data_IF_342345823309
#
_entry.id   IF_342345823309
#
_cell.length_a   1.000
_cell.length_b   1.000
_cell.length_c   1.000
_cell.angle_alpha   90.00
_cell.angle_beta   90.00
_cell.angle_gamma   90.00
#
_symmetry.space_group_name_H-M   'P 1'
#
loop_
_entity.id
_entity.type
_entity.pdbx_description
1 polymer ?
#
# COMPACT_ATOMS: atom_id res chain seq x y z
N UNK A 1 19.01 50.76 -0.52
CA UNK A 1 19.96 49.60 -1.64
C UNK A 1 20.54 48.71 -0.55
N UNK A 2 21.34 49.95 0.10
CA UNK A 2 22.41 48.97 0.90
C UNK A 2 22.30 47.36 1.55
N UNK A 3 21.10 47.22 2.47
CA UNK A 3 20.56 46.71 3.10
C UNK A 3 20.74 44.88 2.06
N UNK A 4 19.78 45.50 1.01
CA UNK A 4 19.85 44.11 -0.24
C UNK A 4 21.27 43.27 -0.84
N UNK A 5 22.32 44.20 -0.65
CA UNK A 5 24.12 44.25 -1.12
C UNK A 5 24.48 42.85 -0.09
N UNK A 6 24.22 43.39 1.20
CA UNK A 6 24.89 42.79 2.14
C UNK A 6 24.10 41.19 2.50
N UNK A 7 22.78 40.98 2.06
CA UNK A 7 22.06 39.88 2.34
C UNK A 7 22.96 38.79 1.40
N UNK A 8 23.58 39.59 0.11
CA UNK A 8 23.60 38.65 -1.20
C UNK A 8 25.07 38.29 -0.61
N UNK A 9 26.11 38.69 -0.23
CA UNK A 9 27.25 38.99 0.07
C UNK A 9 27.75 37.45 0.76
N UNK A 10 26.70 37.28 2.03
CA UNK A 10 26.80 36.68 3.05
C UNK A 10 26.32 35.14 3.14
N UNK A 11 26.01 34.86 1.62
CA UNK A 11 25.21 33.32 1.30
C UNK A 11 27.04 32.34 1.18
N UNK A 12 26.59 31.60 1.87
CA UNK A 12 28.09 30.90 2.16
C UNK A 12 27.03 29.58 1.40
N UNK A 13 28.81 28.68 1.09
CA UNK A 13 28.36 26.99 0.51
C UNK A 13 27.59 26.49 1.05
N UNK A 14 27.57 26.24 2.49
CA UNK A 14 26.69 26.02 3.39
C UNK A 14 25.16 25.82 3.39
N UNK A 15 24.80 26.83 3.05
CA UNK A 15 23.41 27.72 2.80
C UNK A 15 22.98 26.42 1.96
N UNK A 16 23.32 26.31 0.83
CA UNK A 16 23.05 25.86 -0.22
C UNK A 16 23.45 24.25 -0.54
N UNK A 17 24.02 23.86 0.74
CA UNK A 17 24.42 22.48 1.22
C UNK A 17 22.45 22.14 2.06
N UNK A 18 22.57 23.31 2.91
CA UNK A 18 21.52 22.99 4.19
C UNK A 18 20.12 23.18 3.32
N UNK A 19 19.98 24.41 2.50
CA UNK A 19 18.72 24.29 1.54
C UNK A 19 18.72 23.02 0.58
N UNK A 20 19.46 22.51 0.54
CA UNK A 20 19.62 21.37 -0.73
C UNK A 20 18.98 20.29 0.03
N UNK A 21 19.69 19.70 1.35
CA UNK A 21 19.46 18.56 2.21
C UNK A 21 17.91 19.22 2.87
N UNK A 22 17.85 19.98 3.18
CA UNK A 22 16.04 20.74 3.86
C UNK A 22 15.07 19.97 2.70
N UNK A 23 15.39 20.33 1.34
CA UNK A 23 14.78 20.08 0.23
C UNK A 23 14.60 18.80 -0.45
N UNK A 24 15.53 17.98 -0.04
CA UNK A 24 15.23 16.05 -0.37
C UNK A 24 14.60 15.87 1.04
N UNK A 25 14.97 16.14 2.27
CA UNK A 25 14.20 16.06 2.84
C UNK A 25 12.72 15.93 2.89
N UNK A 26 12.17 17.07 2.75
CA UNK A 26 11.21 17.80 2.32
C UNK A 26 10.49 16.80 1.56
N UNK A 27 10.93 16.57 0.13
CA UNK A 27 10.68 15.96 -1.24
C UNK A 27 10.44 14.05 -0.30
N UNK A 28 11.31 13.84 -0.10
CA UNK A 28 10.47 11.97 0.73
C UNK A 28 10.06 12.38 2.21
N UNK A 29 9.84 12.85 2.45
CA UNK A 29 8.29 13.33 3.06
C UNK A 29 7.00 13.30 2.60
N UNK A 30 7.04 14.07 1.29
CA UNK A 30 5.93 14.38 0.69
C UNK A 30 5.56 13.21 -0.04
N UNK A 31 6.84 12.29 -0.65
CA UNK A 31 6.68 11.12 -1.36
C UNK A 31 6.24 9.80 -0.53
N UNK A 32 6.73 9.82 0.79
CA UNK A 32 5.96 9.33 1.64
C UNK A 32 4.48 8.78 2.26
N UNK A 33 3.99 10.51 2.08
CA UNK A 33 2.87 10.88 2.24
C UNK A 33 2.00 10.34 0.90
N UNK A 34 2.58 10.29 -0.47
CA UNK A 34 1.73 10.28 -1.67
C UNK A 34 1.14 8.68 -1.66
N UNK A 35 -0.45 8.52 -1.46
CA UNK A 35 -0.96 7.24 -1.58
C UNK A 35 -1.47 7.08 0.09
N UNK A 36 -1.20 7.76 0.90
CA UNK A 36 -2.19 7.58 1.96
C UNK A 36 -3.43 8.06 2.58
N UNK A 37 -4.14 7.52 3.17
CA UNK A 37 -5.51 8.08 3.98
C UNK A 37 -5.84 9.33 4.66
N UNK A 38 -4.29 9.78 4.84
CA UNK A 38 -3.45 10.83 5.87
C UNK A 38 -4.20 11.87 5.09
N UNK A 39 -3.54 12.14 3.81
CA UNK A 39 -3.33 14.19 3.14
C UNK A 39 -4.76 14.50 3.52
N UNK A 40 -6.29 13.82 3.12
CA UNK A 40 -7.28 14.52 3.63
C UNK A 40 -8.08 14.52 4.91
N UNK A 41 -6.59 13.96 5.80
CA UNK A 41 -6.84 13.92 7.33
C UNK A 41 -6.35 15.62 8.04
N UNK A 42 -5.36 15.51 6.99
CA UNK A 42 -4.02 16.72 7.26
C UNK A 42 -5.10 18.31 6.86
N UNK A 43 -5.45 17.76 5.58
CA UNK A 43 -6.50 19.15 5.14
C UNK A 43 -7.40 19.51 5.85
N UNK A 44 -8.10 18.47 6.16
CA UNK A 44 -9.33 18.90 6.98
C UNK A 44 -9.00 18.93 8.64
N UNK A 45 -7.78 18.74 9.15
CA UNK A 45 -6.92 18.84 10.12
C UNK A 45 -6.53 20.95 10.34
N UNK A 46 -6.05 21.22 9.00
CA UNK A 46 -5.48 22.52 8.88
C UNK A 46 -6.59 23.65 8.65
N UNK A 47 -7.81 23.21 7.90
CA UNK A 47 -9.04 23.62 7.61
C UNK A 47 -9.43 24.32 9.23
N UNK A 48 -9.56 23.15 9.68
CA UNK A 48 -10.45 22.77 11.14
C UNK A 48 -9.94 23.70 11.94
N UNK A 49 -8.35 23.91 12.36
CA UNK A 49 -7.88 24.92 13.20
C UNK A 49 -7.72 26.13 12.28
N UNK A 50 -7.49 26.62 10.93
CA UNK A 50 -7.63 27.65 10.30
C UNK A 50 -8.88 28.47 10.55
N UNK A 51 -9.94 27.58 10.32
CA UNK A 51 -11.68 28.35 10.70
C UNK A 51 -11.63 29.06 11.81
N UNK A 52 -11.06 27.66 12.69
CA UNK A 52 -11.61 28.09 14.28
C UNK A 52 -10.78 29.64 14.68
N UNK A 53 -8.96 29.43 14.62
CA UNK A 53 -8.14 31.14 14.82
C UNK A 53 -8.95 31.87 13.87
N UNK A 54 -9.23 32.10 12.50
CA UNK A 54 -10.11 32.89 12.40
C UNK A 54 -11.06 33.52 12.84
N UNK A 55 -12.14 32.64 13.16
CA UNK A 55 -13.18 33.09 14.36
C UNK A 55 -12.64 33.37 15.50
N UNK A 56 -11.77 33.15 15.97
CA UNK A 56 -11.08 33.54 17.31
C UNK A 56 -10.93 35.17 17.78
N UNK A 57 -10.50 35.21 16.33
CA UNK A 57 -9.95 36.83 16.12
C UNK A 57 -11.01 37.84 15.22
N UNK A 58 -11.80 37.08 14.77
CA UNK A 58 -12.83 37.93 14.41
C UNK A 58 -13.35 38.71 15.46
N UNK A 59 -14.04 37.55 16.86
CA UNK A 59 -14.88 37.60 17.55
C UNK A 59 -14.08 37.92 18.50
N UNK A 60 -13.03 38.15 18.69
CA UNK A 60 -12.35 38.25 20.16
C UNK A 60 -12.32 37.37 20.92
N UNK A 61 -12.21 35.81 20.99
CA UNK A 61 -12.32 35.18 21.58
C UNK A 61 -11.10 34.51 22.26
N UNK A 62 -10.92 34.96 23.17
CA UNK A 62 -9.51 34.94 24.25
C UNK A 62 -9.15 33.48 24.44
N UNK A 63 -9.89 32.83 25.02
CA UNK A 63 -10.06 31.37 25.27
C UNK A 63 -10.14 30.40 24.02
N UNK A 64 -10.57 30.41 23.19
CA UNK A 64 -10.66 29.88 21.85
C UNK A 64 -8.91 30.13 21.01
N UNK A 65 -8.74 31.41 21.22
CA UNK A 65 -7.05 31.53 20.73
C UNK A 65 -6.76 31.35 21.09
N UNK A 66 -6.42 31.18 22.68
CA UNK A 66 -5.37 30.27 23.59
C UNK A 66 -5.08 29.06 23.36
N UNK A 67 -6.24 28.20 23.21
CA UNK A 67 -6.94 26.62 22.90
C UNK A 67 -5.62 26.63 21.66
N UNK A 68 -6.03 27.20 20.58
CA UNK A 68 -5.32 26.95 19.04
C UNK A 68 -3.97 27.11 19.05
N UNK A 69 -3.81 28.53 19.59
CA UNK A 69 -2.26 28.19 19.59
C UNK A 69 -1.49 27.64 20.98
N UNK A 70 -2.04 26.87 21.66
CA UNK A 70 -1.44 25.89 22.70
C UNK A 70 -1.75 24.25 21.63
N UNK A 71 -2.36 24.19 20.65
CA UNK A 71 -2.77 23.02 20.00
C UNK A 71 -1.43 23.13 18.53
N UNK A 72 -1.60 24.15 18.28
CA UNK A 72 -0.29 24.39 16.76
C UNK A 72 0.84 24.33 17.76
N UNK A 73 1.28 25.07 18.64
CA UNK A 73 2.59 24.45 19.72
C UNK A 73 2.91 23.19 20.11
N UNK A 74 1.80 22.58 20.03
CA UNK A 74 1.82 20.85 20.09
C UNK A 74 1.71 20.41 18.86
N UNK A 75 1.64 20.74 17.78
CA UNK A 75 1.56 20.06 16.59
C UNK A 75 2.74 19.00 16.05
N UNK A 76 3.91 19.29 16.43
CA UNK A 76 4.89 18.18 16.05
C UNK A 76 4.40 17.08 17.16
N UNK A 77 4.19 17.26 17.82
CA UNK A 77 3.42 15.61 19.10
C UNK A 77 2.46 15.22 18.55
N UNK A 78 1.42 15.92 17.74
CA UNK A 78 0.33 15.33 17.18
C UNK A 78 0.64 14.66 16.17
N UNK A 79 1.82 15.74 15.32
CA UNK A 79 1.75 14.84 13.77
C UNK A 79 2.45 13.68 14.60
N UNK A 80 3.60 13.21 15.21
CA UNK A 80 4.30 12.50 15.26
C UNK A 80 3.56 11.36 15.50
N UNK A 81 2.41 11.41 16.59
CA UNK A 81 1.33 10.24 17.01
C UNK A 81 0.22 10.04 16.01
N UNK A 82 -0.26 11.13 14.64
CA UNK A 82 -0.94 10.85 13.70
C UNK A 82 -0.21 9.87 12.56
N UNK A 83 1.02 10.03 12.68
CA UNK A 83 2.16 9.69 11.54
C UNK A 83 3.03 8.44 12.49
N UNK A 84 2.60 7.76 13.50
CA UNK A 84 3.62 6.79 14.29
C UNK A 84 3.50 5.41 13.28
N UNK A 85 2.25 4.85 12.70
CA UNK A 85 2.18 4.13 12.12
C UNK A 85 2.73 3.96 10.53
N UNK A 86 2.74 5.28 9.69
CA UNK A 86 3.35 4.98 8.80
C UNK A 86 5.00 5.47 8.48
N UNK A 87 5.54 6.49 9.97
CA UNK A 87 6.53 6.03 10.50
C UNK A 87 7.32 4.63 10.56
N UNK A 88 6.75 4.13 11.55
CA UNK A 88 7.08 2.49 12.02
C UNK A 88 7.39 1.93 10.79
N UNK A 89 6.35 1.58 9.49
CA UNK A 89 6.33 1.03 7.97
C UNK A 89 7.39 1.03 7.58
N UNK A 90 7.42 2.86 7.46
CA UNK A 90 8.65 3.15 6.70
C UNK A 90 9.87 2.89 7.38
N UNK A 91 10.45 2.47 8.46
CA UNK A 91 11.67 2.02 9.45
C UNK A 91 11.51 1.05 9.06
N UNK A 92 10.21 0.58 8.76
CA UNK A 92 10.33 -1.34 8.61
C UNK A 92 10.83 -1.79 7.66
N UNK A 93 10.47 -0.77 6.51
CA UNK A 93 10.59 -1.02 5.14
C UNK A 93 12.55 -1.15 4.51
N UNK A 94 12.96 -0.18 5.52
CA UNK A 94 14.01 0.54 4.66
C UNK A 94 14.99 -0.79 5.64
N UNK A 95 14.97 -1.18 6.95
CA UNK A 95 15.70 -2.49 7.30
C UNK A 95 15.78 -3.77 6.58
N UNK A 96 14.33 -4.18 5.93
CA UNK A 96 13.93 -5.15 5.29
C UNK A 96 14.29 -5.28 3.82
N UNK A 97 14.66 -4.19 2.70
CA UNK A 97 14.80 -4.48 1.27
C UNK A 97 16.33 -4.53 0.96
N UNK A 98 17.07 -4.63 2.17
CA UNK A 98 18.22 -4.95 1.83
C UNK A 98 18.63 -6.58 1.37
N UNK A 99 17.98 -8.01 1.88
CA UNK A 99 18.24 -8.81 2.07
C UNK A 99 17.36 -10.35 1.82
N UNK A 100 16.04 -9.93 1.00
CA UNK A 100 15.14 -10.70 1.06
C UNK A 100 15.53 -11.28 -1.01
N UNK A 101 15.57 -12.50 -1.08
CA UNK A 101 15.98 -13.14 -2.18
C UNK A 101 14.67 -12.82 -3.26
N UNK A 102 14.28 -12.69 -3.71
CA UNK A 102 13.20 -12.23 -5.08
C UNK A 102 13.69 -13.02 -5.48
N UNK A 103 12.07 -14.04 -5.98
CA UNK A 103 11.74 -15.22 -6.85
C UNK A 103 12.50 -14.55 -8.27
N UNK A 104 13.07 -15.83 -8.83
CA UNK A 104 13.43 -15.76 -10.41
C UNK A 104 12.17 -15.71 -11.30
N UNK A 105 12.57 -15.52 -12.43
CA UNK A 105 11.46 -15.29 -13.28
C UNK A 105 10.60 -16.48 -13.80
N UNK A 106 11.62 -17.71 -14.07
CA UNK A 106 10.94 -19.14 -13.76
C UNK A 106 9.87 -19.34 -12.47
N UNK A 107 10.64 -19.26 -11.38
CA UNK A 107 9.60 -19.33 -10.39
C UNK A 107 8.70 -18.70 -10.20
N UNK A 108 8.33 -17.18 -10.70
CA UNK A 108 7.54 -16.17 -11.08
C UNK A 108 6.16 -16.74 -12.08
N UNK A 109 6.92 -17.21 -12.93
CA UNK A 109 6.03 -17.65 -13.84
C UNK A 109 5.19 -18.86 -13.25
N UNK A 110 5.78 -19.64 -12.79
CA UNK A 110 5.35 -21.23 -12.45
C UNK A 110 4.51 -20.87 -11.24
N UNK A 111 4.30 -19.81 -10.56
CA UNK A 111 3.59 -19.23 -9.34
C UNK A 111 2.16 -18.98 -10.00
N UNK A 112 2.60 -18.12 -10.67
CA UNK A 112 1.63 -16.97 -11.67
C UNK A 112 0.78 -18.59 -12.34
N UNK A 113 1.05 -19.45 -13.24
CA UNK A 113 0.25 -20.39 -13.71
C UNK A 113 -0.42 -21.42 -12.52
N UNK A 114 0.41 -21.82 -11.70
CA UNK A 114 -0.69 -22.12 -10.25
C UNK A 114 -1.82 -21.89 -9.81
N UNK A 115 -1.35 -20.26 -9.57
CA UNK A 115 -2.54 -19.70 -9.16
C UNK A 115 -4.01 -19.20 -10.11
N UNK A 116 -3.40 -19.06 -11.29
CA UNK A 116 -4.53 -18.82 -12.23
C UNK A 116 -5.11 -20.08 -12.69
N UNK A 117 -4.25 -21.47 -12.80
CA UNK A 117 -4.87 -22.54 -12.66
C UNK A 117 -5.82 -23.19 -11.58
N UNK A 118 -5.84 -22.30 -10.31
CA UNK A 118 -6.21 -22.63 -9.02
C UNK A 118 -7.21 -21.61 -9.11
N UNK A 119 -7.19 -20.64 -9.29
CA UNK A 119 -8.39 -19.82 -9.61
C UNK A 119 -9.75 -20.13 -10.74
N UNK A 120 -8.99 -20.46 -11.66
CA UNK A 120 -10.41 -20.63 -12.56
C UNK A 120 -10.73 -22.19 -12.39
N UNK A 121 -10.22 -23.16 -11.62
CA UNK A 121 -10.40 -24.25 -11.13
C UNK A 121 -11.54 -23.91 -9.97
N UNK A 122 -11.42 -22.95 -9.28
CA UNK A 122 -12.37 -22.61 -7.76
C UNK A 122 -13.62 -22.30 -8.92
N UNK A 123 -13.61 -21.62 -9.38
CA UNK A 123 -14.28 -20.68 -10.10
C UNK A 123 -15.62 -21.61 -10.95
N UNK A 124 -15.02 -22.74 -11.63
CA UNK A 124 -15.62 -23.88 -12.50
C UNK A 124 -16.31 -24.82 -11.06
N UNK A 125 -15.91 -24.49 -10.17
CA UNK A 125 -16.25 -25.32 -8.84
C UNK A 125 -17.43 -24.74 -8.23
N UNK A 126 -17.75 -23.00 -8.50
CA UNK A 126 -18.64 -22.11 -7.85
C UNK A 126 -17.70 -22.12 -5.84
N UNK A 127 -16.50 -22.35 -5.88
CA UNK A 127 -15.85 -22.18 -4.46
C UNK A 127 -15.25 -20.88 -4.54
N UNK A 128 -15.90 -20.18 -3.63
CA UNK A 128 -15.45 -19.04 -3.48
C UNK A 128 -13.88 -18.74 -2.91
N UNK A 129 -13.12 -17.40 -3.48
CA UNK A 129 -11.82 -17.78 -2.76
C UNK A 129 -11.07 -16.08 -2.95
N UNK A 130 -9.78 -16.17 -2.61
CA UNK A 130 -9.45 -14.36 -1.92
C UNK A 130 -8.22 -14.39 -1.67
N UNK A 131 -7.19 -14.98 -3.05
CA UNK A 131 -5.52 -14.74 -2.60
C UNK A 131 -4.67 -13.45 -2.81
N UNK A 132 -4.02 -13.60 -2.26
CA UNK A 132 -3.39 -12.15 -2.15
C UNK A 132 -2.27 -12.67 -2.67
N UNK A 133 -1.70 -11.98 -3.27
CA UNK A 133 0.15 -11.73 -3.67
C UNK A 133 1.11 -10.20 -2.85
N UNK A 134 1.79 -10.69 -2.11
CA UNK A 134 2.62 -9.23 -1.55
C UNK A 134 3.34 -8.68 -2.54
N UNK A 135 3.36 -7.55 -2.41
CA UNK A 135 4.54 -7.07 -2.63
C UNK A 135 5.16 -6.18 -2.32
N UNK A 136 5.65 -4.38 -2.29
CA UNK A 136 6.45 -3.63 -1.58
C UNK A 136 5.89 -3.51 -0.26
N UNK A 137 5.03 -3.35 -0.35
CA UNK A 137 4.01 -3.08 0.86
C UNK A 137 3.87 -4.42 1.64
N UNK A 138 4.33 -4.53 2.60
CA UNK A 138 4.86 -5.57 4.10
C UNK A 138 3.18 -6.01 4.38
N UNK A 139 2.82 -7.27 4.21
CA UNK A 139 1.81 -7.75 4.52
C UNK A 139 1.83 -8.41 6.13
N UNK A 140 2.86 -8.25 6.84
CA UNK A 140 2.95 -9.28 7.76
C UNK A 140 1.82 -9.08 8.93
N UNK A 141 1.50 -7.62 9.03
CA UNK A 141 0.21 -7.45 10.28
C UNK A 141 -1.70 -8.26 9.55
N UNK A 142 -1.61 -8.28 8.42
CA UNK A 142 -2.47 -9.30 8.20
C UNK A 142 -2.21 -11.01 8.20
N UNK A 143 -1.01 -11.49 7.66
CA UNK A 143 -0.23 -12.83 8.04
C UNK A 143 -0.51 -13.73 9.99
N UNK A 144 -0.13 -12.14 10.42
CA UNK A 144 -0.04 -12.22 12.29
C UNK A 144 -1.57 -12.72 12.83
N UNK A 145 -2.44 -12.32 11.85
CA UNK A 145 -3.85 -12.50 12.41
C UNK A 145 -4.37 -13.92 12.09
N UNK A 146 -4.07 -14.11 10.56
CA UNK A 146 -4.28 -15.05 10.00
C UNK A 146 -4.03 -16.59 10.64
N UNK A 147 -4.01 -17.71 10.05
CA UNK A 147 -3.24 -19.54 10.36
C UNK A 147 -1.83 -19.58 9.43
N UNK A 148 -0.95 -19.24 10.15
CA UNK A 148 0.46 -19.58 9.44
C UNK A 148 0.75 -21.23 8.75
N UNK A 149 1.02 -20.69 7.82
CA UNK A 149 0.81 -22.40 6.22
C UNK A 149 2.45 -22.38 6.29
N UNK A 150 3.51 -21.73 5.86
CA UNK A 150 4.36 -21.81 5.47
C UNK A 150 4.58 -22.92 4.33
N UNK A 151 4.17 -23.15 3.40
CA UNK A 151 4.12 -23.98 2.04
C UNK A 151 4.29 -23.46 0.85
N UNK A 152 4.77 -24.26 -0.10
CA UNK A 152 4.81 -23.54 -1.65
C UNK A 152 2.78 -23.70 -1.95
N UNK A 153 2.48 -22.66 -2.59
CA UNK A 153 1.04 -22.95 -2.99
C UNK A 153 1.46 -23.69 -4.51
N UNK A 154 0.14 -24.86 -4.40
CA UNK A 154 -0.14 -25.54 -4.88
C UNK A 154 -1.26 -25.55 -5.34
N UNK A 155 -2.55 -26.20 -7.10
CA UNK A 155 -3.36 -26.33 -6.95
C UNK A 155 -4.55 -26.83 -5.78
N UNK A 156 -3.81 -28.22 -5.45
CA UNK A 156 -4.16 -28.84 -4.36
C UNK A 156 -4.49 -28.45 -3.07
N UNK A 157 -3.33 -27.75 -2.69
CA UNK A 157 -3.40 -26.84 -1.54
C UNK A 157 -4.47 -25.87 -1.33
N UNK A 158 -4.52 -25.16 -2.64
CA UNK A 158 -5.54 -23.84 -2.81
C UNK A 158 -6.41 -24.34 -2.54
N UNK A 159 -7.03 -25.25 -3.25
CA UNK A 159 -8.28 -25.99 -3.10
C UNK A 159 -9.17 -26.82 -2.17
N UNK A 160 -7.79 -27.18 -1.21
CA UNK A 160 -8.18 -27.68 0.07
C UNK A 160 -8.65 -26.98 1.07
N UNK A 161 -7.06 -25.74 0.73
CA UNK A 161 -7.63 -24.25 1.75
C UNK A 161 -9.39 -23.92 1.59
N UNK A 162 -10.01 -23.42 0.24
CA UNK A 162 -10.98 -23.08 0.55
C UNK A 162 -12.35 -24.20 -0.07
N UNK A 163 -12.03 -25.30 0.04
CA UNK A 163 -13.35 -26.32 0.36
C UNK A 163 -14.11 -25.59 1.41
N UNK A 164 -15.20 -25.66 1.18
CA UNK A 164 -16.39 -24.83 2.28
C UNK A 164 -16.07 -25.31 3.79
N UNK A 165 -15.87 -26.74 3.36
CA UNK A 165 -15.82 -27.57 4.67
C UNK A 165 -14.51 -27.06 5.62
N UNK A 166 -13.53 -27.02 4.79
CA UNK A 166 -12.05 -26.77 5.15
C UNK A 166 -12.20 -24.99 6.83
N UNK A 167 -11.57 -25.52 7.70
CA UNK A 167 -11.46 -24.26 8.32
C UNK A 167 -11.12 -23.14 8.22
N UNK A 168 -9.86 -23.22 7.13
CA UNK A 168 -9.07 -22.32 6.79
C UNK A 168 -10.26 -21.81 5.75
N UNK A 169 -11.05 -21.68 4.94
CA UNK A 169 -11.81 -21.19 3.70
C UNK A 169 -12.17 -19.63 3.94
N UNK A 170 -12.72 -19.23 5.21
CA UNK A 170 -13.13 -18.05 5.98
C UNK A 170 -11.79 -17.09 6.14
N UNK A 171 -11.69 -16.34 4.71
CA UNK A 171 -10.77 -15.73 4.49
C UNK A 171 -9.59 -15.66 3.21
N UNK A 172 -8.70 -14.84 3.51
CA UNK A 172 -7.78 -14.45 2.51
C UNK A 172 -6.41 -15.94 2.68
N UNK A 173 -5.89 -15.86 1.91
CA UNK A 173 -4.61 -16.50 1.88
C UNK A 173 -3.58 -15.54 1.36
N UNK A 174 -2.74 -15.63 1.74
CA UNK A 174 -1.70 -14.57 1.55
C UNK A 174 -0.25 -15.18 1.29
N UNK A 175 -0.03 -15.09 -0.26
CA UNK A 175 1.74 -15.36 -0.48
C UNK A 175 2.53 -14.19 -0.24
N UNK A 176 3.40 -14.47 0.16
CA UNK A 176 4.56 -13.61 0.51
C UNK A 176 5.62 -13.24 -0.95
N UNK A 177 6.67 -12.73 -0.90
CA UNK A 177 7.45 -11.89 -1.95
C UNK A 177 8.28 -13.50 -2.22
N UNK A 178 8.71 -14.40 -1.76
CA UNK A 178 9.28 -15.66 -1.62
C UNK A 178 8.74 -16.64 -2.48
N UNK A 179 7.33 -16.18 -2.90
CA UNK A 179 6.10 -17.25 -3.48
C UNK A 179 5.61 -17.84 -2.48
N UNK A 180 5.84 -18.19 -1.25
CA UNK A 180 5.38 -19.32 -0.20
C UNK A 180 3.87 -18.66 -0.10
N UNK A 181 3.11 -19.48 0.32
CA UNK A 181 1.50 -19.30 1.06
C UNK A 181 2.08 -18.92 2.47
N UNK A 182 2.12 -17.95 3.21
CA UNK A 182 2.70 -17.21 4.31
C UNK A 182 1.07 -17.73 5.67
N UNK A 183 0.59 -17.26 4.92
CA UNK A 183 -0.80 -17.91 6.06
C UNK A 183 -2.14 -17.79 5.22
N UNK A 184 -3.19 -18.87 5.50
CA UNK A 184 -4.24 -18.56 5.30
C UNK A 184 -5.35 -17.91 6.53
N UNK A 185 -6.79 -17.68 6.12
CA UNK A 185 -7.76 -17.24 7.12
C UNK A 185 -7.32 -15.99 7.39
N UNK A 186 -6.84 -15.07 6.45
CA UNK A 186 -6.32 -14.17 6.99
C UNK A 186 -7.73 -12.88 6.59
N UNK A 187 -7.61 -12.06 7.76
CA UNK A 187 -9.02 -11.22 7.71
C UNK A 187 -8.42 -10.26 7.22
N UNK A 188 -9.35 -9.28 5.65
CA UNK A 188 -8.78 -8.15 5.46
C UNK A 188 -9.60 -6.78 5.67
N UNK A 189 -9.57 -5.68 5.50
CA UNK A 189 -10.08 -4.35 5.36
C UNK A 189 -11.26 -4.39 4.63
N UNK A 190 -12.54 -4.03 4.83
CA UNK A 190 -13.55 -4.07 3.79
C UNK A 190 -13.41 -2.96 3.76
N UNK A 191 -13.49 -2.44 1.48
CA UNK A 191 -13.73 -0.99 1.21
C UNK A 191 -14.91 -0.19 1.51
N UNK A 192 -14.98 0.86 2.15
CA UNK A 192 -16.21 1.69 2.27
C UNK A 192 -16.66 2.24 0.77
N UNK A 193 -15.75 2.07 -0.09
CA UNK A 193 -16.46 2.54 -1.72
C UNK A 193 -17.80 1.83 -2.25
N UNK A 194 -17.35 0.54 -1.64
CA UNK A 194 -17.59 -1.08 -2.43
C UNK A 194 -19.19 -0.65 -2.10
N UNK A 195 -19.58 -0.11 -1.01
CA UNK A 195 -20.75 -0.12 0.04
C UNK A 195 -22.05 0.49 -1.48
N UNK A 196 -21.36 1.42 -2.17
CA UNK A 196 -22.41 1.80 -3.46
C UNK A 196 -22.60 0.52 -4.46
N UNK A 197 -22.48 -0.85 -4.22
CA UNK A 197 -21.95 -1.91 -5.21
C UNK A 197 -23.14 -3.02 -4.95
N UNK A 198 -23.95 -2.91 -4.87
CA UNK A 198 -24.85 -4.14 -4.42
C UNK A 198 -24.76 -5.02 -4.39
N UNK A 199 -24.19 -5.53 -5.56
CA UNK A 199 -23.61 -7.13 -6.20
C UNK A 199 -22.03 -7.21 -5.34
N UNK A 200 -21.85 -6.34 -4.89
CA UNK A 200 -20.50 -7.08 -4.38
C UNK A 200 -20.65 -8.26 -3.30
N UNK A 201 -20.00 -9.23 -3.74
CA UNK A 201 -19.84 -9.88 -1.94
C UNK A 201 -18.46 -9.79 -1.18
N UNK A 202 -18.54 -10.18 0.13
CA UNK A 202 -17.85 -9.47 1.02
C UNK A 202 -16.36 -10.02 0.36
N UNK A 203 -16.34 -11.03 -0.05
CA UNK A 203 -14.66 -11.10 -0.70
C UNK A 203 -14.46 -10.16 -1.78
N UNK A 204 -15.16 -9.18 -2.83
CA UNK A 204 -14.96 -8.00 -3.38
C UNK A 204 -14.35 -6.75 -2.74
N UNK A 205 -15.60 -6.80 -1.56
CA UNK A 205 -15.35 -5.82 -0.83
C UNK A 205 -14.02 -6.04 -0.14
N UNK A 206 -13.33 -6.97 0.43
CA UNK A 206 -12.19 -7.25 1.09
C UNK A 206 -10.89 -7.05 0.17
N UNK A 207 -10.73 -7.84 -1.11
CA UNK A 207 -9.99 -7.75 -2.05
C UNK A 207 -9.72 -6.22 -2.62
N UNK A 208 -10.62 -5.09 -2.39
CA UNK A 208 -11.13 -3.89 -3.09
C UNK A 208 -10.23 -2.85 -1.80
N UNK A 209 -10.74 -3.35 -0.55
CA UNK A 209 -10.10 -2.76 0.96
C UNK A 209 -8.67 -2.84 0.62
N UNK A 210 -8.27 -4.04 0.85
CA UNK A 210 -6.84 -4.44 1.08
C UNK A 210 -6.21 -3.20 -0.47
N UNK A 211 -6.77 -3.50 -1.25
CA UNK A 211 -5.99 -2.52 -2.53
C UNK A 211 -5.92 -1.66 -2.78
N UNK A 212 -6.97 -0.73 -1.82
CA UNK A 212 -6.49 1.07 -1.44
C UNK A 212 -5.68 0.99 -0.94
N UNK A 213 -5.47 0.28 0.26
CA UNK A 213 -3.69 0.56 1.21
C UNK A 213 -3.06 -0.19 0.99
N UNK A 214 -2.50 -0.92 -0.16
CA UNK A 214 -1.51 -1.34 -0.35
C UNK A 214 -1.40 -1.45 -2.47
N UNK A 215 -0.31 -1.64 -2.48
CA UNK A 215 0.18 -2.14 -4.16
C UNK A 215 0.00 -3.52 -4.16
N UNK A 216 -0.82 -4.88 -2.96
CA UNK A 216 -0.64 -6.23 -3.43
C UNK A 216 -1.89 -6.27 -4.70
N UNK A 217 -1.27 -7.53 -5.13
CA UNK A 217 -2.16 -8.34 -6.04
C UNK A 217 -3.27 -8.84 -5.30
N UNK A 218 -4.56 -9.10 -5.65
CA UNK A 218 -5.75 -9.53 -4.89
C UNK A 218 -6.49 -10.16 -5.79
N UNK A 219 -6.56 -11.92 -5.77
CA UNK A 219 -6.93 -12.30 -6.61
C UNK A 219 -8.36 -12.84 -6.34
N UNK A 220 -9.55 -12.82 -6.68
CA UNK A 220 -10.94 -13.12 -6.44
C UNK A 220 -11.92 -13.69 -7.28
N UNK A 221 -12.40 -14.94 -6.78
CA UNK A 221 -13.38 -16.21 -6.80
C UNK A 221 -14.72 -15.53 -6.58
N UNK A 222 -15.87 -15.32 -7.19
CA UNK A 222 -16.99 -15.60 -7.38
C UNK A 222 -17.32 -16.63 -7.12
N UNK A 223 -18.48 -17.44 -5.81
CA UNK A 223 -18.93 -18.63 -5.70
C UNK A 223 -20.94 -18.19 -6.04
N UNK A 224 -21.27 -17.42 -6.40
CA UNK A 224 -22.26 -17.38 -6.98
C UNK A 224 -22.42 -17.30 -8.16
N UNK A 225 -21.00 -16.39 -9.18
CA UNK A 225 -21.21 -15.86 -10.32
C UNK A 225 -19.89 -16.92 -11.30
N UNK A 226 -19.25 -17.69 -10.24
CA UNK A 226 -18.18 -18.17 -10.96
C UNK A 226 -17.08 -17.53 -11.94
N UNK A 227 -17.10 -16.37 -11.26
CA UNK A 227 -16.14 -15.18 -12.04
C UNK A 227 -14.84 -15.10 -11.27
N UNK A 228 -13.90 -15.07 -12.28
CA UNK A 228 -12.12 -14.73 -11.72
C UNK A 228 -12.31 -12.89 -11.84
N UNK A 229 -11.94 -12.26 -10.94
CA UNK A 229 -11.41 -10.97 -10.78
C UNK A 229 -10.32 -10.45 -10.10
N UNK A 230 -9.53 -9.48 -10.60
CA UNK A 230 -8.24 -8.84 -9.91
C UNK A 230 -8.67 -7.13 -9.17
N UNK A 231 -8.35 -7.27 -8.11
CA UNK A 231 -8.07 -6.05 -7.56
C UNK A 231 -6.55 -5.51 -7.35
N UNK A 232 -6.42 -4.25 -7.76
CA UNK A 232 -5.19 -3.98 -7.43
C UNK A 232 -5.17 -2.06 -6.91
N UNK A 233 -4.22 -1.45 -6.40
CA UNK A 233 -4.45 -0.03 -6.55
C UNK A 233 -5.66 0.57 -6.15
N UNK A 234 -6.94 -0.11 -5.82
CA UNK A 234 -8.22 0.46 -5.10
C UNK A 234 -9.18 0.47 -6.75
N UNK A 235 -8.41 -0.64 -7.77
CA UNK A 235 -9.38 -1.07 -8.82
C UNK A 235 -9.73 -2.44 -9.28
N UNK A 236 -10.47 -2.35 -9.49
CA UNK A 236 -11.51 -4.08 -9.51
C UNK A 236 -11.71 -4.47 -11.28
N UNK A 237 -10.58 -5.46 -11.58
CA UNK A 237 -10.77 -5.36 -12.87
C UNK A 237 -11.64 -7.03 -12.78
N UNK A 238 -13.42 -7.20 -13.04
CA UNK A 238 -13.83 -8.10 -13.34
C UNK A 238 -14.56 -9.31 -14.06
N UNK A 239 -14.59 -10.53 -14.26
CA UNK A 239 -14.54 -11.47 -14.99
C UNK A 239 -13.67 -11.27 -16.32
N UNK A 240 -12.69 -11.62 -15.64
CA UNK A 240 -11.28 -12.10 -16.49
C UNK A 240 -10.85 -13.25 -17.26
N UNK A 241 -10.68 -13.30 -18.53
CA UNK A 241 -10.51 -14.72 -18.81
C UNK A 241 -8.84 -15.14 -18.34
N UNK A 242 -8.64 -16.72 -18.19
CA UNK A 242 -7.53 -17.00 -18.20
C UNK A 242 -6.04 -16.08 -18.71
N UNK A 243 -5.74 -16.27 -20.04
CA UNK A 243 -5.00 -15.57 -20.70
C UNK A 243 -4.85 -14.00 -20.33
N UNK A 244 -6.19 -13.18 -20.25
CA UNK A 244 -5.93 -11.91 -19.44
C UNK A 244 -5.30 -11.86 -17.96
N UNK A 245 -5.82 -12.62 -16.96
CA UNK A 245 -5.75 -12.68 -15.91
C UNK A 245 -4.30 -12.60 -15.91
N UNK A 246 -3.57 -13.80 -16.49
CA UNK A 246 -1.98 -14.56 -16.44
C UNK A 246 -1.36 -13.08 -17.18
N UNK A 247 -1.42 -12.11 -17.99
CA UNK A 247 -1.11 -11.42 -18.48
C UNK A 247 -1.20 -9.96 -17.79
N UNK A 248 -2.05 -9.75 -16.71
CA UNK A 248 -2.31 -8.49 -15.87
C UNK A 248 -1.25 -9.04 -14.48
N UNK A 249 -1.22 -9.67 -14.09
CA UNK A 249 -0.34 -10.58 -13.23
C UNK A 249 1.29 -10.28 -13.74
N UNK A 250 1.45 -10.62 -14.61
CA UNK A 250 2.70 -11.23 -15.47
C UNK A 250 3.09 -9.49 -15.56
N UNK A 251 2.78 -8.77 -15.98
CA UNK A 251 2.86 -7.32 -16.55
C UNK A 251 2.72 -6.54 -14.71
N UNK A 252 2.07 -6.88 -14.37
CA UNK A 252 1.90 -5.58 -12.81
C UNK A 252 3.59 -6.09 -12.61
N UNK A 253 3.84 -7.24 -12.04
CA UNK A 253 4.96 -7.65 -11.63
C UNK A 253 6.26 -7.37 -12.32
N UNK A 254 6.07 -7.34 -13.61
CA UNK A 254 7.26 -6.68 -14.28
C UNK A 254 7.06 -5.65 -13.76
N UNK A 255 6.68 -4.52 -14.10
CA UNK A 255 6.74 -3.40 -13.78
C UNK A 255 7.28 -2.67 -12.89
N UNK A 256 7.39 -3.28 -11.85
CA UNK A 256 8.20 -2.78 -10.36
C UNK A 256 9.84 -3.50 -10.62
N UNK A 257 9.42 -4.48 -11.32
CA UNK A 257 11.11 -5.25 -11.40
C UNK A 257 12.15 -4.01 -12.16
N UNK A 258 11.39 -3.23 -13.15
CA UNK A 258 12.15 -2.79 -13.99
C UNK A 258 12.46 -0.88 -13.42
N UNK A 259 11.79 -0.59 -12.39
CA UNK A 259 11.62 0.51 -11.72
C UNK A 259 12.81 0.09 -10.65
N UNK A 260 12.90 -0.80 -10.16
CA UNK A 260 14.09 -0.83 -9.01
C UNK A 260 15.13 -1.22 -9.96
N UNK A 261 15.59 -1.57 -11.12
CA UNK A 261 16.64 -2.15 -11.94
C UNK A 261 17.26 -0.87 -12.77
N UNK A 262 16.67 0.40 -12.74
CA UNK A 262 17.29 1.72 -13.29
C UNK A 262 18.35 2.07 -12.48
N UNK A 263 19.96 1.69 -12.68
CA UNK A 263 20.42 2.64 -11.89
C UNK A 263 21.03 4.21 -12.34
N UNK A 264 21.26 4.66 -11.35
CA UNK A 264 21.74 6.47 -11.30
C UNK A 264 22.28 6.68 -12.91
N UNK A 265 21.44 6.93 -13.71
CA UNK A 265 22.16 7.22 -14.97
C UNK A 265 22.78 8.42 -14.93
N UNK A 266 23.06 9.46 -13.61
CA UNK A 266 23.81 10.28 -13.31
C UNK A 266 25.08 10.32 -12.91
N UNK A 267 25.66 8.90 -12.68
CA UNK A 267 26.77 8.84 -12.31
C UNK A 267 27.95 8.84 -13.75
N UNK A 268 27.12 8.47 -14.94
CA UNK A 268 28.28 8.31 -15.92
C UNK A 268 28.70 9.29 -16.83
N UNK A 269 27.65 10.54 -16.49
CA UNK A 269 27.96 11.52 -17.03
C UNK A 269 29.01 12.69 -17.05
N UNK A 270 29.58 12.23 -15.97
CA UNK A 270 30.72 13.18 -15.47
C UNK A 270 32.06 12.54 -15.15
N UNK A 271 32.21 11.70 -16.43
CA UNK A 271 33.95 10.81 -16.46
C UNK A 271 34.40 10.69 -18.04
N UNK A 272 33.32 11.86 -19.10
CA UNK A 272 33.97 11.95 -20.58
C UNK A 272 34.27 13.79 -20.43
#
# INVERSE_FOLDING_TARGET
>A
MGQFLDLITTIHLSDFIDIGLLAIVIYWVLLLIQGTRTIPMLIGLTVLLGTTYVLATVFNLDAIGWLVENVVGSAVVILVVLFQADIRNALAQVGLTTMRPQLSLAEQAGLIDELTLAAFTLAHRSIGALIVLERETGLRNYVERGKAIGATPTLDLLLSIFHTSSPLHDGAVIIDREGRLAAARCILPLSPSSAARPYMGTRHRAALGLSEETDALILVVSEERGEVSLAHRGQLTENLDRTTLKNLITQTLRTTAETDALPDASAQAQSA
#
